data_IF_014287079357
#
_entry.id   IF_014287079357
#
_cell.length_a   1.000
_cell.length_b   1.000
_cell.length_c   1.000
_cell.angle_alpha   90.00
_cell.angle_beta   90.00
_cell.angle_gamma   90.00
#
_symmetry.space_group_name_H-M   'P 1'
#
loop_
_entity.id
_entity.type
_entity.pdbx_description
1 polymer ?
#
# COMPACT_ATOMS: atom_id res chain seq x y z
N UNK A 1 7.30 0.95 6.49
CA UNK A 1 6.20 -0.44 6.86
C UNK A 1 5.06 -0.30 5.66
N UNK A 2 4.76 -0.64 5.06
CA UNK A 2 4.17 -0.79 3.78
C UNK A 2 2.41 -0.72 4.32
N UNK A 3 1.89 -0.09 3.80
CA UNK A 3 -0.02 0.27 4.01
C UNK A 3 -0.56 -0.97 3.57
N UNK A 4 -1.28 -1.30 4.38
CA UNK A 4 -1.92 -2.75 4.52
C UNK A 4 -3.94 -2.57 3.49
N UNK A 5 -3.45 -2.26 2.64
CA UNK A 5 -4.51 -2.49 1.47
C UNK A 5 -5.57 -3.73 1.38
N UNK A 6 -6.72 -2.92 1.44
CA UNK A 6 -8.23 -3.93 1.73
C UNK A 6 -8.21 -4.54 -0.09
N UNK A 7 -8.21 -5.73 -0.43
CA UNK A 7 -8.38 -6.26 -1.31
C UNK A 7 -10.33 -6.00 -1.71
N UNK A 8 -10.45 -5.49 -3.06
CA UNK A 8 -11.68 -5.42 -3.12
C UNK A 8 -12.70 -6.52 -3.60
N UNK A 9 -13.89 -6.54 -3.81
CA UNK A 9 -14.31 -7.81 -3.95
C UNK A 9 -15.63 -7.28 -5.50
N UNK A 10 -16.05 -8.22 -6.41
CA UNK A 10 -17.12 -7.47 -7.25
C UNK A 10 -17.96 -8.44 -7.35
N UNK A 11 -19.18 -7.99 -8.22
CA UNK A 11 -20.13 -9.03 -8.35
C UNK A 11 -20.26 -9.62 -9.57
N UNK A 12 -20.92 -10.77 -10.00
CA UNK A 12 -21.32 -12.03 -10.81
C UNK A 12 -21.73 -10.83 -11.65
N UNK A 13 -20.98 -11.04 -13.48
CA UNK A 13 -21.44 -10.49 -14.59
C UNK A 13 -21.35 -11.62 -15.68
N UNK A 14 -22.06 -11.68 -16.86
CA UNK A 14 -21.85 -12.53 -17.85
C UNK A 14 -21.50 -11.76 -19.10
N UNK A 15 -20.52 -12.16 -19.41
CA UNK A 15 -20.00 -10.98 -20.82
C UNK A 15 -20.57 -11.59 -22.23
N UNK A 16 -21.01 -12.29 -21.66
CA UNK A 16 -22.41 -13.09 -22.98
C UNK A 16 -23.16 -12.17 -23.49
N UNK A 17 -23.66 -11.17 -22.06
CA UNK A 17 -24.90 -10.77 -22.37
C UNK A 17 -24.92 -9.14 -22.99
N UNK A 18 -23.24 -8.94 -23.53
CA UNK A 18 -22.50 -7.72 -23.17
C UNK A 18 -21.87 -7.39 -24.43
N UNK A 19 -21.77 -8.81 -24.57
CA UNK A 19 -20.45 -8.69 -26.23
C UNK A 19 -20.62 -10.05 -26.86
N UNK A 20 -20.68 -9.94 -28.33
CA UNK A 20 -20.44 -11.25 -28.84
C UNK A 20 -19.58 -10.81 -30.14
N UNK A 21 -18.84 -12.29 -30.35
CA UNK A 21 -17.99 -12.12 -31.51
C UNK A 21 -17.99 -13.06 -32.53
N UNK A 22 -18.07 -12.57 -33.75
CA UNK A 22 -18.25 -13.62 -34.73
C UNK A 22 -16.25 -14.04 -34.84
N UNK A 23 -15.63 -13.57 -34.53
CA UNK A 23 -14.65 -14.85 -34.86
C UNK A 23 -14.03 -15.77 -34.10
N UNK A 24 -14.57 -14.97 -32.50
CA UNK A 24 -13.78 -15.82 -31.44
C UNK A 24 -15.44 -16.24 -30.51
N UNK A 25 -16.06 -16.49 -31.11
CA UNK A 25 -17.67 -16.88 -30.27
C UNK A 25 -17.74 -17.34 -28.58
N UNK A 26 -16.24 -17.78 -28.25
CA UNK A 26 -16.48 -18.55 -27.31
C UNK A 26 -15.82 -17.50 -26.12
N UNK A 27 -15.23 -16.65 -26.78
CA UNK A 27 -14.33 -15.55 -25.96
C UNK A 27 -14.91 -15.09 -24.83
N UNK A 28 -16.29 -14.29 -24.92
CA UNK A 28 -17.02 -13.59 -23.77
C UNK A 28 -17.25 -14.79 -22.74
N UNK A 29 -17.01 -15.87 -23.01
CA UNK A 29 -18.00 -17.35 -22.33
C UNK A 29 -16.80 -17.88 -21.04
N UNK A 30 -15.75 -18.12 -22.02
CA UNK A 30 -14.54 -17.77 -21.05
C UNK A 30 -13.94 -16.80 -20.40
N UNK A 31 -14.34 -15.90 -20.74
CA UNK A 31 -13.71 -14.23 -20.09
C UNK A 31 -14.87 -14.84 -18.80
N UNK A 32 -16.17 -14.99 -18.94
CA UNK A 32 -16.70 -15.08 -17.38
C UNK A 32 -16.71 -15.75 -16.45
N UNK A 33 -16.30 -16.98 -16.95
CA UNK A 33 -15.80 -18.01 -16.63
C UNK A 33 -14.62 -17.68 -15.52
N UNK A 34 -13.02 -16.99 -16.20
CA UNK A 34 -12.09 -16.83 -15.48
C UNK A 34 -12.62 -15.66 -14.08
N UNK A 35 -13.31 -14.37 -14.48
CA UNK A 35 -13.95 -13.54 -13.82
C UNK A 35 -14.70 -14.19 -12.51
N UNK A 36 -15.34 -15.28 -12.88
CA UNK A 36 -15.89 -16.02 -11.55
C UNK A 36 -14.60 -16.57 -10.95
N UNK A 37 -13.93 -17.23 -11.05
CA UNK A 37 -12.74 -17.80 -10.45
C UNK A 37 -12.23 -16.56 -9.55
N UNK A 38 -11.97 -15.41 -10.47
CA UNK A 38 -11.48 -14.11 -9.61
C UNK A 38 -12.10 -13.72 -8.41
N UNK A 39 -13.58 -13.27 -8.46
CA UNK A 39 -14.66 -13.06 -7.53
C UNK A 39 -14.63 -13.92 -6.58
N UNK A 40 -15.01 -15.60 -6.85
CA UNK A 40 -14.70 -16.58 -5.94
C UNK A 40 -13.53 -16.30 -5.11
N UNK A 41 -12.55 -16.44 -5.63
CA UNK A 41 -11.47 -16.33 -4.92
C UNK A 41 -11.12 -15.05 -3.73
N UNK A 42 -11.49 -13.62 -4.45
CA UNK A 42 -11.66 -12.23 -3.80
C UNK A 42 -12.56 -13.09 -2.96
N UNK A 43 -13.55 -13.50 -2.90
CA UNK A 43 -14.61 -13.66 -1.50
C UNK A 43 -14.34 -14.41 -0.36
N UNK A 44 -13.17 -15.19 -1.43
CA UNK A 44 -13.09 -16.16 0.23
C UNK A 44 -11.68 -15.51 1.00
N UNK A 45 -10.84 -15.16 -0.44
CA UNK A 45 -9.62 -13.93 0.41
C UNK A 45 -10.57 -13.13 2.14
N UNK A 46 -11.30 -12.61 1.67
CA UNK A 46 -12.22 -11.85 2.40
C UNK A 46 -12.80 -12.16 3.70
N UNK A 47 -13.27 -13.47 3.53
CA UNK A 47 -13.83 -14.56 4.91
C UNK A 47 -12.76 -15.05 5.72
N UNK A 48 -11.82 -15.44 5.30
CA UNK A 48 -10.64 -16.19 5.86
C UNK A 48 -10.22 -14.77 6.81
N UNK A 49 -9.62 -15.53 8.28
CA UNK A 49 -8.95 -14.71 9.27
C UNK A 49 -8.27 -13.61 8.94
N UNK A 50 -7.50 -12.58 9.53
CA UNK A 50 -6.63 -11.96 9.05
C UNK A 50 -5.44 -12.33 9.18
N UNK A 51 -5.47 -13.32 10.12
CA UNK A 51 -3.90 -13.97 10.26
C UNK A 51 -3.61 -14.99 9.15
N UNK A 52 -4.47 -15.40 8.25
CA UNK A 52 -4.62 -16.10 7.14
C UNK A 52 -5.03 -15.67 5.78
N UNK A 53 -5.03 -14.39 6.03
CA UNK A 53 -4.76 -13.61 4.50
C UNK A 53 -3.13 -13.28 3.60
N UNK A 54 -2.06 -13.54 4.33
CA UNK A 54 -1.19 -13.57 3.99
C UNK A 54 -0.60 -14.79 3.26
N UNK A 55 -1.21 -15.85 3.66
CA UNK A 55 -0.66 -16.94 2.83
C UNK A 55 -1.34 -17.16 1.28
N UNK A 56 -2.57 -16.97 1.33
CA UNK A 56 -3.89 -17.15 0.52
C UNK A 56 -3.14 -15.73 -1.02
N UNK A 57 -2.54 -15.25 -0.72
CA UNK A 57 -2.45 -13.94 -1.65
C UNK A 57 -1.98 -14.37 -3.03
N UNK A 58 -0.83 -15.52 -2.95
CA UNK A 58 -0.67 -16.17 -4.15
C UNK A 58 -1.69 -16.94 -4.99
N UNK A 59 -2.82 -17.25 -4.42
CA UNK A 59 -4.09 -17.90 -4.92
C UNK A 59 -4.75 -16.32 -5.45
N UNK A 60 -5.06 -15.61 -4.95
CA UNK A 60 -5.70 -14.33 -5.71
C UNK A 60 -4.37 -13.84 -6.41
N UNK A 61 -3.26 -13.62 -7.03
CA UNK A 61 -2.65 -13.34 -8.07
C UNK A 61 -2.63 -13.85 -8.73
N UNK A 62 -2.73 -15.94 -8.72
CA UNK A 62 -2.76 -16.48 -9.88
C UNK A 62 -4.51 -16.41 -10.43
N UNK A 63 -5.16 -16.39 -9.87
CA UNK A 63 -6.52 -16.13 -10.35
C UNK A 63 -6.41 -14.62 -11.16
N UNK A 64 -5.87 -13.89 -11.09
CA UNK A 64 -6.16 -12.72 -11.79
C UNK A 64 -5.07 -12.30 -12.72
N UNK A 65 -3.67 -13.34 -12.32
CA UNK A 65 -3.52 -13.77 -13.77
C UNK A 65 -3.53 -14.07 -14.77
N UNK A 66 -4.50 -15.12 -14.15
CA UNK A 66 -5.33 -15.98 -15.81
C UNK A 66 -6.33 -15.49 -16.13
N UNK A 67 -7.22 -14.26 -15.81
CA UNK A 67 -8.10 -13.61 -15.73
C UNK A 67 -7.71 -12.12 -17.13
N UNK A 68 -6.99 -11.73 -17.00
CA UNK A 68 -6.16 -10.42 -17.17
C UNK A 68 -5.93 -10.34 -18.30
N UNK A 69 -5.49 -11.66 -19.07
CA UNK A 69 -5.44 -11.61 -20.42
C UNK A 69 -6.76 -11.74 -20.97
N UNK A 70 -7.54 -12.38 -20.77
CA UNK A 70 -9.09 -12.47 -21.08
C UNK A 70 -9.40 -10.98 -21.37
N UNK A 71 -9.35 -10.06 -20.24
CA UNK A 71 -9.74 -8.66 -20.35
C UNK A 71 -8.98 -8.10 -21.76
N UNK A 72 -7.39 -8.15 -21.51
CA UNK A 72 -7.07 -7.31 -22.60
C UNK A 72 -7.37 -7.96 -24.42
N UNK A 73 -7.73 -9.31 -24.48
CA UNK A 73 -7.86 -9.84 -25.28
C UNK A 73 -10.00 -9.30 -25.93
N UNK A 74 -10.48 -8.70 -24.98
CA UNK A 74 -11.82 -7.89 -25.33
C UNK A 74 -11.60 -6.80 -25.82
N UNK A 75 -10.60 -6.10 -25.01
CA UNK A 75 -10.17 -4.45 -25.08
C UNK A 75 -9.35 -4.34 -26.10
N UNK A 76 -8.61 -5.97 -26.81
CA UNK A 76 -8.12 -5.68 -28.17
C UNK A 76 -9.16 -5.78 -29.15
N UNK A 77 -10.32 -6.63 -28.83
CA UNK A 77 -11.70 -6.95 -30.34
C UNK A 77 -12.50 -5.40 -30.00
N UNK A 78 -12.91 -4.89 -28.80
CA UNK A 78 -13.09 -3.65 -29.03
C UNK A 78 -12.76 -2.28 -29.64
N UNK A 79 -11.24 -3.05 -29.68
CA UNK A 79 -10.21 -1.20 -29.81
C UNK A 79 -9.86 -1.63 -31.77
N UNK A 80 -10.34 -2.44 -31.85
CA UNK A 80 -9.97 -2.66 -33.34
C UNK A 80 -7.87 -3.41 -33.81
N UNK A 81 -7.73 -3.76 -32.43
CA UNK A 81 -6.23 -3.78 -32.52
C UNK A 81 -6.16 -5.74 -32.15
N UNK A 82 -4.66 -6.38 -32.90
CA UNK A 82 -4.69 -7.48 -32.81
C UNK A 82 -4.02 -7.90 -31.47
N UNK A 83 -4.69 -9.43 -30.74
CA UNK A 83 -4.16 -9.90 -29.83
C UNK A 83 -3.57 -11.49 -30.41
N UNK A 84 -2.12 -10.95 -29.69
CA UNK A 84 -1.32 -12.25 -30.39
C UNK A 84 -1.50 -12.62 -31.72
N UNK A 85 -1.23 -11.52 -32.89
CA UNK A 85 -1.25 -11.48 -33.73
C UNK A 85 -2.54 -11.97 -34.93
N UNK A 86 -3.57 -12.37 -33.91
CA UNK A 86 -5.05 -12.34 -33.93
C UNK A 86 -5.99 -11.52 -34.29
N UNK A 87 -6.93 -11.13 -35.47
CA UNK A 87 -7.82 -9.95 -35.50
C UNK A 87 -9.21 -10.92 -34.42
N UNK A 88 -9.24 -9.89 -33.39
CA UNK A 88 -10.65 -10.31 -32.56
C UNK A 88 -11.73 -9.25 -33.17
N UNK A 89 -12.39 -9.73 -33.55
CA UNK A 89 -14.23 -9.05 -33.85
C UNK A 89 -15.23 -8.88 -32.58
N UNK A 90 -15.08 -8.35 -32.02
CA UNK A 90 -16.08 -8.26 -31.15
C UNK A 90 -17.07 -6.83 -30.78
N UNK A 91 -17.90 -6.87 -30.90
CA UNK A 91 -19.40 -6.01 -31.06
C UNK A 91 -19.90 -6.34 -29.74
N UNK A 92 -20.02 -4.40 -29.03
CA UNK A 92 -20.84 -4.28 -28.26
C UNK A 92 -22.43 -4.28 -27.86
N UNK A 93 -22.83 -5.75 -27.52
CA UNK A 93 -24.19 -5.54 -27.47
C UNK A 93 -25.21 -4.80 -26.76
N UNK A 94 -24.56 -4.89 -25.52
CA UNK A 94 -25.25 -3.84 -24.20
C UNK A 94 -24.12 -3.26 -23.93
N UNK A 95 -24.39 -1.74 -23.39
CA UNK A 95 -23.18 -1.09 -22.20
C UNK A 95 -22.79 -2.23 -20.92
N UNK A 96 -21.48 -2.56 -20.96
CA UNK A 96 -21.41 -3.16 -19.88
C UNK A 96 -21.43 -3.03 -18.36
N UNK A 97 -22.13 -3.36 -17.42
CA UNK A 97 -22.19 -3.02 -16.17
C UNK A 97 -21.33 -3.79 -15.21
N UNK A 98 -20.25 -3.50 -14.65
CA UNK A 98 -19.84 -4.08 -13.43
C UNK A 98 -19.94 -3.43 -12.47
N UNK A 99 -19.79 -3.73 -10.91
CA UNK A 99 -20.14 -3.48 -9.52
C UNK A 99 -18.65 -4.26 -8.83
N UNK A 100 -17.84 -2.93 -8.27
CA UNK A 100 -16.79 -3.08 -7.56
C UNK A 100 -17.05 -2.72 -5.73
N UNK A 101 -16.68 -3.06 -5.03
CA UNK A 101 -16.37 -2.28 -3.92
C UNK A 101 -15.51 -1.65 -3.76
N UNK A 102 -15.68 -0.60 -3.07
CA UNK A 102 -14.63 0.47 -2.95
C UNK A 102 -13.79 0.11 -1.48
N UNK A 103 -12.34 0.45 -1.81
CA UNK A 103 -11.63 0.17 -0.67
C UNK A 103 -10.71 1.12 -0.19
N UNK A 104 -10.58 2.49 -0.84
CA UNK A 104 -10.00 3.85 -0.89
C UNK A 104 -11.02 4.58 -0.75
N UNK A 105 -12.09 4.21 -1.22
CA UNK A 105 -13.54 5.50 -0.38
C UNK A 105 -13.37 5.95 1.11
N UNK A 106 -13.49 6.97 1.71
CA UNK A 106 -14.67 6.96 2.94
C UNK A 106 -15.87 6.01 3.30
N UNK A 107 -15.39 4.99 4.50
CA UNK A 107 -16.27 4.26 4.98
C UNK A 107 -16.67 4.23 6.30
N UNK A 108 -17.85 4.52 6.66
CA UNK A 108 -18.86 4.51 7.88
C UNK A 108 -18.03 2.94 8.73
N UNK A 109 -17.04 2.86 10.32
CA UNK A 109 -16.55 2.30 10.96
C UNK A 109 -17.82 1.12 11.11
N UNK A 110 -17.44 0.02 10.63
CA UNK A 110 -18.59 -1.08 10.99
C UNK A 110 -19.69 -1.42 10.26
N UNK A 111 -19.76 -0.67 8.84
CA UNK A 111 -20.50 -1.12 7.69
C UNK A 111 -19.47 -1.13 6.52
N UNK A 112 -20.23 -2.16 5.53
CA UNK A 112 -19.21 -2.74 4.63
C UNK A 112 -19.13 -1.42 3.36
N UNK A 113 -18.14 -1.29 2.88
CA UNK A 113 -17.69 -0.27 1.95
C UNK A 113 -19.05 -0.22 0.73
N UNK A 114 -19.89 0.23 -0.04
CA UNK A 114 -20.45 0.58 -1.04
C UNK A 114 -20.00 0.12 -2.41
N UNK A 115 -20.75 -0.97 -3.05
CA UNK A 115 -20.35 -1.40 -4.37
C UNK A 115 -20.77 -0.10 -5.37
N UNK A 116 -19.79 0.43 -6.43
CA UNK A 116 -19.49 1.39 -7.35
C UNK A 116 -20.09 0.73 -8.11
N UNK A 117 -21.28 1.08 -9.15
CA UNK A 117 -21.71 0.46 -10.57
C UNK A 117 -21.00 1.40 -11.55
N UNK A 118 -20.14 0.60 -12.65
CA UNK A 118 -19.03 1.16 -13.47
C UNK A 118 -19.59 0.61 -14.94
N UNK A 119 -19.79 1.59 -15.95
CA UNK A 119 -20.24 1.23 -17.01
C UNK A 119 -19.17 1.25 -18.15
N UNK A 120 -17.86 0.44 -17.58
CA UNK A 120 -16.87 0.33 -19.10
C UNK A 120 -16.31 -1.05 -18.69
N UNK A 121 -15.75 -1.25 -19.71
CA UNK A 121 -14.44 -2.20 -19.57
C UNK A 121 -13.19 -1.87 -19.39
N UNK A 122 -12.77 -0.27 -19.72
CA UNK A 122 -11.62 0.39 -18.77
C UNK A 122 -11.68 0.17 -17.29
N UNK A 123 -12.90 0.57 -17.00
CA UNK A 123 -13.29 0.32 -15.15
C UNK A 123 -13.27 -1.17 -14.99
N UNK A 124 -13.56 -1.93 -15.52
CA UNK A 124 -13.39 -3.26 -14.76
C UNK A 124 -11.76 -3.81 -14.98
N UNK A 125 -10.90 -3.75 -16.04
CA UNK A 125 -9.44 -3.61 -16.31
C UNK A 125 -8.72 -2.20 -14.85
N UNK A 126 -9.18 -1.35 -14.70
CA UNK A 126 -8.35 -0.69 -13.67
C UNK A 126 -8.41 -1.42 -12.61
N UNK A 127 -9.55 -1.92 -12.10
CA UNK A 127 -9.90 -2.57 -10.52
C UNK A 127 -9.15 -3.84 -10.57
N UNK A 128 -9.56 -4.24 -12.00
CA UNK A 128 -8.61 -5.82 -12.02
C UNK A 128 -7.18 -5.42 -11.59
N UNK A 129 -6.76 -4.86 -12.01
CA UNK A 129 -5.14 -4.73 -12.39
C UNK A 129 -5.14 -3.40 -11.02
N UNK A 130 -5.55 -3.03 -10.12
CA UNK A 130 -5.20 -1.97 -8.95
C UNK A 130 -5.15 -3.29 -7.84
N UNK A 131 -6.48 -4.04 -8.49
CA UNK A 131 -6.22 -5.08 -7.39
C UNK A 131 -5.01 -6.24 -7.53
N UNK A 132 -4.47 -6.33 -8.54
CA UNK A 132 -3.61 -7.32 -8.66
C UNK A 132 -1.97 -6.34 -8.02
N UNK A 133 -2.07 -4.77 -8.47
CA UNK A 133 -0.90 -4.37 -7.51
C UNK A 133 -1.04 -4.21 -5.82
N UNK A 134 -2.10 -4.42 -5.55
CA UNK A 134 -2.36 -4.11 -4.04
C UNK A 134 -2.14 -5.22 -3.73
N UNK A 135 -2.35 -6.53 -4.26
CA UNK A 135 -1.90 -8.37 -4.02
C UNK A 135 -0.33 -8.14 -4.17
N UNK A 136 0.27 -7.39 -4.93
CA UNK A 136 1.95 -7.65 -4.68
C UNK A 136 2.52 -6.49 -3.66
N UNK A 137 1.61 -5.57 -3.52
CA UNK A 137 2.04 -4.45 -2.26
C UNK A 137 2.02 -5.52 -1.01
N UNK A 138 0.75 -6.08 -0.83
CA UNK A 138 0.50 -7.10 0.32
C UNK A 138 1.53 -8.35 0.74
N UNK A 139 2.11 -8.60 -0.65
CA UNK A 139 2.88 -9.53 -0.61
C UNK A 139 4.68 -9.28 -0.14
N UNK A 140 4.68 -7.76 -0.66
CA UNK A 140 6.09 -7.13 0.04
C UNK A 140 6.06 -6.63 1.57
N UNK A 141 4.83 -6.61 1.50
CA UNK A 141 4.43 -6.33 3.28
C UNK A 141 4.46 -7.94 4.20
N UNK A 142 4.00 -9.24 3.81
CA UNK A 142 4.17 -10.02 4.02
C UNK A 142 5.38 -10.56 4.61
N UNK A 143 6.62 -10.35 3.08
CA UNK A 143 8.37 -10.29 3.17
C UNK A 143 8.79 -9.59 4.42
N UNK A 144 7.94 -8.06 3.88
CA UNK A 144 9.13 -6.80 5.35
C UNK A 144 8.33 -7.46 6.97
N UNK A 145 7.33 -8.49 7.01
CA UNK A 145 6.64 -8.62 8.36
C UNK A 145 8.02 -9.59 9.10
N UNK A 146 8.52 -10.19 8.29
CA UNK A 146 9.65 -11.57 8.51
C UNK A 146 10.30 -10.52 9.39
N UNK A 147 11.05 -9.47 9.49
CA UNK A 147 12.18 -8.53 9.88
C UNK A 147 11.92 -8.51 11.38
N UNK A 148 10.48 -8.38 11.47
CA UNK A 148 10.31 -7.93 12.64
C UNK A 148 9.93 -9.30 14.10
N UNK A 149 10.27 -10.61 13.29
CA UNK A 149 10.15 -11.61 13.89
C UNK A 149 10.64 -11.53 15.40
N UNK A 150 10.17 -12.14 16.59
CA UNK A 150 11.41 -12.47 17.72
C UNK A 150 12.28 -12.96 17.57
N UNK A 151 13.05 -13.50 16.74
CA UNK A 151 14.31 -13.83 16.61
C UNK A 151 15.07 -12.92 15.26
N UNK A 152 16.19 -12.13 16.06
CA UNK A 152 16.71 -11.60 14.73
C UNK A 152 16.80 -12.51 13.50
N UNK A 153 16.64 -12.29 12.24
CA UNK A 153 16.76 -12.82 11.25
C UNK A 153 18.30 -12.80 10.84
N UNK A 154 18.58 -13.40 10.31
CA UNK A 154 20.11 -13.87 9.79
C UNK A 154 20.27 -12.37 8.53
N UNK A 155 21.39 -12.42 8.33
CA UNK A 155 21.72 -11.40 7.24
C UNK A 155 21.08 -11.94 6.07
N UNK A 156 21.09 -12.95 5.57
CA UNK A 156 21.15 -13.97 4.56
C UNK A 156 19.41 -13.78 4.00
N UNK A 157 18.79 -13.76 5.29
CA UNK A 157 17.17 -14.00 5.54
C UNK A 157 16.44 -12.66 5.31
N UNK A 158 17.70 -11.98 5.75
CA UNK A 158 16.79 -10.32 5.77
C UNK A 158 17.15 -9.88 3.93
N UNK A 159 18.04 -10.23 3.21
CA UNK A 159 18.26 -9.86 2.04
C UNK A 159 17.14 -10.26 1.14
N UNK A 160 16.89 -12.22 1.61
CA UNK A 160 15.90 -12.59 0.87
C UNK A 160 14.67 -11.67 0.74
N UNK A 161 14.19 -11.09 1.98
CA UNK A 161 13.14 -10.56 2.59
C UNK A 161 12.88 -9.18 1.58
N UNK A 162 13.85 -8.46 1.66
CA UNK A 162 13.90 -7.02 1.31
C UNK A 162 14.07 -7.60 0.00
N UNK A 163 14.83 -8.34 -0.74
CA UNK A 163 14.95 -8.61 -2.27
C UNK A 163 13.51 -8.75 -2.79
N UNK A 164 12.95 -9.82 -2.12
CA UNK A 164 11.72 -10.36 -2.25
C UNK A 164 10.31 -9.72 -2.57
N UNK A 165 10.29 -8.18 -1.20
CA UNK A 165 9.34 -7.41 -1.01
C UNK A 165 9.63 -6.05 -2.01
N UNK A 166 10.80 -5.96 -2.60
CA UNK A 166 11.52 -4.97 -3.66
C UNK A 166 11.02 -5.81 -4.96
N UNK A 167 11.09 -6.68 -4.94
CA UNK A 167 10.61 -7.30 -6.48
C UNK A 167 8.75 -6.71 -6.66
N UNK A 168 8.22 -7.30 -5.66
CA UNK A 168 6.61 -6.78 -5.62
C UNK A 168 6.10 -5.55 -5.99
N UNK A 169 7.25 -4.57 -4.98
CA UNK A 169 6.81 -2.93 -5.26
C UNK A 169 6.91 -2.25 -6.66
N UNK A 170 8.32 -2.93 -7.43
CA UNK A 170 8.42 -2.82 -8.87
C UNK A 170 7.28 -3.39 -9.57
N UNK A 171 6.92 -4.61 -8.97
CA UNK A 171 5.79 -4.96 -10.36
C UNK A 171 4.21 -4.21 -10.06
N UNK A 172 4.33 -3.28 -8.73
CA UNK A 172 2.99 -3.25 -8.45
C UNK A 172 3.17 -1.30 -9.27
N UNK A 173 4.55 -0.97 -9.13
CA UNK A 173 4.67 0.56 -9.82
C UNK A 173 4.22 0.36 -11.15
N UNK A 174 4.60 -0.79 -11.54
CA UNK A 174 4.67 -1.03 -12.94
C UNK A 174 3.04 -0.90 -13.53
N UNK A 175 2.16 -1.58 -13.01
CA UNK A 175 0.99 -1.76 -13.30
C UNK A 175 0.31 -0.54 -12.68
N UNK A 176 0.87 0.32 -11.38
CA UNK A 176 -0.13 1.72 -11.20
C UNK A 176 0.48 2.88 -12.38
N UNK A 177 1.71 2.56 -12.99
CA UNK A 177 1.81 3.73 -13.85
C UNK A 177 1.54 3.12 -15.43
N UNK A 178 1.38 1.90 -15.68
CA UNK A 178 0.54 1.39 -17.00
C UNK A 178 -0.97 2.47 -16.84
N UNK A 179 -1.56 2.12 -15.49
CA UNK A 179 -2.90 2.65 -15.07
C UNK A 179 -3.36 4.21 -15.46
N UNK A 180 -1.70 4.81 -14.95
CA UNK A 180 -2.15 6.24 -15.10
C UNK A 180 -1.90 6.55 -16.30
N UNK A 181 -0.86 6.05 -17.30
CA UNK A 181 -1.00 6.08 -18.49
C UNK A 181 -2.43 6.37 -20.01
N UNK A 182 -3.07 5.11 -19.29
CA UNK A 182 -4.52 4.86 -19.93
C UNK A 182 -5.11 5.96 -19.22
N UNK A 183 -5.06 6.63 -18.16
CA UNK A 183 -6.08 7.69 -17.67
C UNK A 183 -5.81 8.88 -17.78
N UNK A 184 -4.77 8.72 -18.60
CA UNK A 184 -4.25 10.09 -19.55
C UNK A 184 -5.09 10.08 -20.86
N UNK A 185 -5.43 9.32 -21.38
CA UNK A 185 -6.49 8.83 -22.11
C UNK A 185 -7.84 9.14 -22.21
N UNK A 186 -8.65 9.17 -21.30
CA UNK A 186 -9.88 9.20 -20.28
C UNK A 186 -10.69 10.61 -21.41
N UNK A 187 -11.42 10.36 -21.54
CA UNK A 187 -11.98 11.33 -22.10
C UNK A 187 -12.83 12.04 -20.72
N UNK A 188 -13.56 11.15 -19.99
CA UNK A 188 -14.07 11.61 -19.19
C UNK A 188 -13.63 10.80 -17.55
N UNK A 189 -13.75 11.34 -16.52
CA UNK A 189 -13.37 10.97 -15.25
C UNK A 189 -14.15 9.50 -15.07
N UNK A 190 -13.73 8.63 -14.31
CA UNK A 190 -14.63 7.71 -13.47
C UNK A 190 -15.43 7.88 -12.55
N UNK A 191 -16.95 7.93 -12.12
CA UNK A 191 -17.32 8.51 -10.70
C UNK A 191 -16.62 7.94 -9.57
N UNK A 192 -16.19 6.76 -9.52
CA UNK A 192 -15.21 5.93 -8.59
C UNK A 192 -13.76 6.36 -8.38
N UNK A 193 -14.03 6.45 -7.24
CA UNK A 193 -12.36 7.84 -6.63
C UNK A 193 -11.46 6.70 -6.55
N UNK A 194 -11.45 5.03 -6.70
CA UNK A 194 -10.27 4.34 -6.53
C UNK A 194 -9.79 4.22 -7.88
N UNK A 195 -10.50 4.28 -9.12
CA UNK A 195 -9.97 4.48 -9.88
C UNK A 195 -9.61 6.11 -10.63
N UNK A 196 -9.75 6.92 -9.91
CA UNK A 196 -9.64 8.28 -10.68
C UNK A 196 -8.28 8.54 -10.68
N UNK A 197 -8.04 9.55 -12.12
CA UNK A 197 -6.47 9.48 -12.61
C UNK A 197 -5.52 10.11 -11.27
N UNK A 198 -6.15 11.09 -10.36
CA UNK A 198 -5.11 11.26 -9.40
C UNK A 198 -5.02 9.96 -8.08
N UNK A 199 -5.68 9.51 -7.92
CA UNK A 199 -5.58 8.26 -6.98
C UNK A 199 -4.94 7.19 -7.67
N UNK A 200 -4.61 7.16 -8.96
CA UNK A 200 -3.87 6.02 -9.58
C UNK A 200 -2.30 6.81 -9.49
N UNK A 201 -2.47 8.26 -10.08
CA UNK A 201 -0.88 9.02 -10.09
C UNK A 201 -0.23 8.41 -8.75
N UNK A 202 -1.35 8.96 -7.39
CA UNK A 202 -0.94 9.10 -6.25
C UNK A 202 -0.43 7.37 -5.71
N UNK A 203 -0.90 6.21 -5.65
CA UNK A 203 -0.68 4.73 -5.72
C UNK A 203 0.78 4.56 -6.62
N UNK A 204 0.90 5.28 -7.88
CA UNK A 204 2.03 4.79 -8.19
C UNK A 204 3.22 5.91 -7.81
N UNK A 205 3.07 7.06 -7.14
CA UNK A 205 3.80 7.63 -6.39
C UNK A 205 4.59 6.88 -4.90
N UNK A 206 3.54 6.42 -4.81
CA UNK A 206 3.54 6.08 -3.35
C UNK A 206 4.26 4.48 -3.47
N UNK A 207 4.10 4.07 -4.12
CA UNK A 207 4.84 1.89 -4.58
C UNK A 207 6.40 2.85 -4.67
N UNK A 208 6.21 3.83 -5.56
CA UNK A 208 7.64 4.31 -6.00
C UNK A 208 8.61 4.55 -4.18
N UNK A 209 7.45 5.18 -3.42
CA UNK A 209 8.52 5.76 -2.35
C UNK A 209 8.80 4.67 -1.67
N UNK A 210 7.69 3.85 -1.14
CA UNK A 210 7.89 2.29 -0.25
C UNK A 210 9.11 1.66 -1.13
N UNK A 211 9.31 1.45 -2.29
CA UNK A 211 10.63 0.95 -3.24
C UNK A 211 11.98 1.48 -2.83
N UNK A 212 11.50 3.00 -2.71
CA UNK A 212 12.98 3.57 -2.90
C UNK A 212 13.55 3.57 -0.95
N UNK A 213 12.70 3.32 -0.14
CA UNK A 213 12.92 3.34 1.10
C UNK A 213 13.26 2.01 1.77
N UNK A 214 12.71 1.16 0.79
CA UNK A 214 13.30 -0.53 1.65
C UNK A 214 14.84 -0.52 0.82
N UNK A 215 15.30 0.06 -0.01
CA UNK A 215 16.65 -0.34 -0.36
C UNK A 215 17.75 0.02 0.87
N UNK A 216 17.24 1.32 1.51
CA UNK A 216 17.68 1.73 3.07
C UNK A 216 18.23 0.91 3.94
N UNK A 217 17.02 -0.09 4.21
CA UNK A 217 16.71 -0.93 5.12
C UNK A 217 17.57 -1.94 5.36
N UNK A 218 18.23 -2.44 4.19
CA UNK A 218 19.04 -3.21 3.91
C UNK A 218 20.22 -3.69 4.42
N UNK A 219 20.75 -2.29 4.64
CA UNK A 219 22.88 -1.68 4.99
C UNK A 219 22.09 -0.65 6.41
N UNK A 220 20.68 -0.85 6.57
CA UNK A 220 20.46 0.31 7.63
C UNK A 220 20.71 -0.53 9.11
N UNK A 221 21.60 -0.46 10.08
CA UNK A 221 21.87 -1.27 11.15
C UNK A 221 21.09 -0.99 12.51
N UNK A 222 20.39 0.00 12.35
CA UNK A 222 20.04 0.62 13.70
C UNK A 222 18.43 0.53 14.13
N UNK A 223 17.30 -0.07 13.26
CA UNK A 223 16.16 -0.84 13.35
C UNK A 223 16.84 -2.54 14.31
N UNK A 224 17.78 -2.88 14.14
CA UNK A 224 18.22 -4.30 14.50
C UNK A 224 18.15 -3.98 16.33
N UNK A 225 19.30 -2.40 16.05
CA UNK A 225 19.65 -2.27 17.16
C UNK A 225 18.66 -2.09 18.22
N UNK A 226 17.94 -1.09 17.82
CA UNK A 226 16.55 -0.62 18.97
C UNK A 226 15.99 -1.83 19.22
N UNK A 227 15.20 -3.01 18.39
CA UNK A 227 14.74 -3.90 18.57
C UNK A 227 15.57 -4.91 19.57
N UNK A 228 16.86 -5.52 19.27
CA UNK A 228 17.51 -6.12 20.46
C UNK A 228 18.13 -5.44 22.39
N UNK A 229 17.45 -4.07 21.95
CA UNK A 229 17.73 -3.36 23.72
C UNK A 229 16.52 -3.42 23.99
N UNK A 230 14.97 -3.56 23.33
CA UNK A 230 13.96 -3.92 24.28
C UNK A 230 14.01 -5.65 23.61
N UNK A 231 14.92 -6.52 23.62
CA UNK A 231 14.53 -7.73 23.87
C UNK A 231 15.04 -8.58 25.50
N UNK A 232 14.06 -8.30 26.48
CA UNK A 232 14.09 -8.91 27.55
C UNK A 232 15.13 -10.29 27.67
N UNK A 233 14.88 -11.03 27.13
CA UNK A 233 15.49 -12.33 27.01
C UNK A 233 16.99 -12.59 26.14
N UNK A 234 17.52 -11.17 25.64
CA UNK A 234 18.90 -10.71 25.05
C UNK A 234 19.77 -10.90 26.50
N UNK A 235 20.72 -11.32 26.46
CA UNK A 235 22.04 -11.39 27.59
C UNK A 235 23.29 -10.71 26.84
N UNK A 236 23.10 -10.76 25.39
CA UNK A 236 24.30 -10.52 24.33
C UNK A 236 25.21 -9.32 24.80
N UNK A 237 24.37 -8.41 25.62
CA UNK A 237 24.96 -7.10 25.90
C UNK A 237 25.73 -7.15 26.84
N UNK A 238 25.79 -8.24 27.79
CA UNK A 238 26.46 -8.35 29.27
C UNK A 238 27.71 -8.99 28.42
N UNK A 239 28.28 -9.76 27.60
CA UNK A 239 29.62 -9.92 26.97
C UNK A 239 30.20 -9.07 26.16
N UNK A 240 29.02 -8.63 25.33
CA UNK A 240 29.58 -7.16 23.90
C UNK A 240 28.96 -6.26 23.59
N UNK A 241 29.61 -5.53 23.49
CA UNK A 241 28.98 -3.88 23.09
C UNK A 241 28.22 -3.69 22.12
N UNK A 242 26.86 -3.31 21.54
CA UNK A 242 26.61 -3.10 20.26
C UNK A 242 27.91 -1.97 18.85
N UNK A 243 27.72 -3.01 18.06
CA UNK A 243 29.19 -2.81 17.14
C UNK A 243 28.35 -2.54 15.86
N UNK A 244 27.76 -1.07 15.38
CA UNK A 244 26.98 -0.54 14.37
C UNK A 244 28.44 -0.38 13.53
N UNK A 245 27.89 -1.04 12.59
CA UNK A 245 28.55 -1.16 11.18
C UNK A 245 28.57 0.43 10.39
N UNK A 246 29.52 0.99 9.85
CA UNK A 246 29.30 2.18 9.25
C UNK A 246 28.85 1.84 7.88
N UNK A 247 27.91 3.43 7.58
CA UNK A 247 26.92 3.52 6.57
C UNK A 247 26.87 4.23 5.42
N UNK A 248 27.09 3.95 4.18
CA UNK A 248 26.75 5.38 3.28
C UNK A 248 26.13 5.92 3.79
N UNK A 249 26.30 6.98 4.73
CA UNK A 249 25.42 7.84 5.34
C UNK A 249 24.64 8.45 4.43
N UNK A 250 25.77 9.82 3.68
CA UNK A 250 24.91 10.50 2.67
C UNK A 250 24.41 10.17 1.70
N UNK A 251 24.91 9.06 1.55
CA UNK A 251 23.87 8.47 0.04
C UNK A 251 22.45 7.49 0.17
N UNK A 252 22.35 7.36 1.63
CA UNK A 252 21.15 6.67 2.04
C UNK A 252 20.20 8.02 2.70
N UNK A 253 20.90 9.12 3.03
CA UNK A 253 19.78 10.71 3.26
C UNK A 253 19.40 10.72 1.93
N UNK A 254 20.09 10.75 0.68
CA UNK A 254 19.51 10.96 -0.85
C UNK A 254 18.87 10.09 -1.10
N UNK A 255 18.31 8.96 -0.69
CA UNK A 255 17.62 8.18 -1.11
C UNK A 255 16.12 8.31 -0.33
N UNK A 256 16.32 8.31 0.59
CA UNK A 256 15.45 8.64 1.75
C UNK A 256 14.31 10.19 1.31
N UNK A 257 15.39 11.23 1.12
CA UNK A 257 14.83 12.41 0.56
C UNK A 257 13.76 11.89 -0.80
N UNK A 258 14.64 11.24 -2.13
CA UNK A 258 13.59 10.45 -3.03
C UNK A 258 12.16 10.02 -2.48
N UNK A 259 12.83 9.22 -1.88
CA UNK A 259 10.82 8.17 -1.04
C UNK A 259 10.49 9.44 -0.59
N UNK A 260 10.72 10.53 0.05
CA UNK A 260 9.99 11.55 0.87
C UNK A 260 9.10 12.30 -0.34
N UNK A 261 10.11 12.58 -1.19
CA UNK A 261 9.43 13.64 -2.37
C UNK A 261 8.85 12.99 -3.24
N UNK A 262 8.72 11.82 -3.37
CA UNK A 262 7.72 10.47 -3.98
C UNK A 262 6.53 10.99 -3.24
N UNK A 263 6.54 10.77 -1.82
CA UNK A 263 5.25 10.28 -0.80
C UNK A 263 4.62 11.57 -0.82
N UNK A 264 5.68 12.93 -0.82
CA UNK A 264 4.83 14.33 -0.90
C UNK A 264 3.99 14.70 -2.43
N UNK A 265 4.51 14.06 -3.78
CA UNK A 265 3.48 13.99 -4.57
C UNK A 265 2.56 12.96 -4.79
N UNK A 266 2.26 11.93 -4.03
CA UNK A 266 1.29 11.21 -3.38
C UNK A 266 0.37 11.70 -2.65
N UNK A 267 0.63 12.53 -1.73
CA UNK A 267 -0.17 13.09 -1.00
C UNK A 267 -0.79 13.95 -1.43
N UNK A 268 -0.19 15.31 -2.30
CA UNK A 268 -1.17 16.27 -2.93
C UNK A 268 -1.61 15.64 -3.89
N UNK A 269 -1.51 14.33 -4.57
CA UNK A 269 -2.69 14.06 -5.76
C UNK A 269 -3.89 13.59 -4.51
N UNK A 270 -3.66 12.64 -3.55
CA UNK A 270 -4.50 12.31 -2.61
C UNK A 270 -5.33 13.35 -2.14
N UNK A 271 -4.68 14.65 -1.57
CA UNK A 271 -5.34 15.49 -1.33
C UNK A 271 -6.42 16.53 -2.22
N UNK A 272 -6.41 16.24 -3.62
CA UNK A 272 -7.56 16.59 -4.83
C UNK A 272 -8.18 15.55 -5.24
N UNK A 273 -8.22 14.44 -4.23
CA UNK A 273 -9.69 13.30 -4.52
C UNK A 273 -10.78 13.59 -3.51
N UNK A 274 -11.56 13.90 -3.63
CA UNK A 274 -12.94 14.02 -2.63
C UNK A 274 -13.16 12.58 -2.29
N UNK A 275 -13.26 12.47 -0.79
CA UNK A 275 -13.69 11.15 -0.24
C UNK A 275 -12.96 10.17 -0.11
N UNK A 276 -11.54 10.11 -0.33
CA UNK A 276 -10.68 9.33 -0.19
C UNK A 276 -10.83 9.21 1.42
N UNK A 277 -9.93 7.98 2.00
CA UNK A 277 -9.82 7.02 3.12
C UNK A 277 -8.81 7.76 4.01
N UNK A 278 -9.18 8.51 5.19
CA UNK A 278 -8.05 9.07 5.92
C UNK A 278 -6.98 8.68 6.15
N UNK A 279 -7.19 7.67 6.88
CA UNK A 279 -6.15 6.29 7.27
C UNK A 279 -5.05 5.92 6.10
N UNK A 280 -5.44 6.20 4.78
CA UNK A 280 -4.48 6.23 3.18
C UNK A 280 -3.72 8.23 3.34
N UNK A 281 -4.58 8.73 3.09
CA UNK A 281 -3.93 10.07 3.31
C UNK A 281 -2.86 10.28 4.63
N UNK A 282 -3.40 9.71 5.99
CA UNK A 282 -1.83 9.95 6.87
C UNK A 282 -1.17 8.55 6.95
N UNK A 283 -1.44 7.58 6.71
CA UNK A 283 0.14 6.57 6.13
C UNK A 283 0.74 7.73 5.12
N UNK A 284 0.53 8.17 4.29
CA UNK A 284 1.39 8.86 3.26
C UNK A 284 2.05 10.11 3.84
N UNK A 285 1.07 10.73 4.19
CA UNK A 285 1.88 11.68 5.50
C UNK A 285 3.51 10.88 6.59
N UNK A 286 2.90 10.45 7.01
CA UNK A 286 3.27 9.59 7.94
C UNK A 286 4.72 9.06 6.82
N UNK A 287 4.75 8.09 6.19
CA UNK A 287 5.64 7.77 5.29
C UNK A 287 6.55 9.08 4.76
N UNK A 288 6.19 9.93 3.84
CA UNK A 288 6.88 11.00 4.11
C UNK A 288 7.68 11.80 4.78
N UNK A 289 7.05 11.34 6.36
CA UNK A 289 7.98 12.16 7.29
C UNK A 289 8.85 11.42 8.05
N UNK A 290 8.67 9.83 7.82
CA UNK A 290 9.59 9.31 8.18
C UNK A 290 10.34 9.00 7.27
N UNK A 291 10.73 9.00 6.08
CA UNK A 291 11.62 9.04 4.84
C UNK A 291 12.41 10.14 5.32
N UNK A 292 11.73 11.16 5.20
CA UNK A 292 12.55 12.75 5.51
C UNK A 292 13.25 12.94 7.22
N UNK A 293 12.81 12.00 7.84
CA UNK A 293 13.22 11.90 9.44
C UNK A 293 14.63 10.89 9.02
N UNK A 294 14.87 9.91 8.63
CA UNK A 294 15.29 8.96 8.10
C UNK A 294 16.90 9.48 7.61
N UNK A 295 16.01 10.55 6.52
CA UNK A 295 17.56 11.33 5.86
C UNK A 295 18.02 12.15 7.14
N UNK A 296 17.62 12.64 7.87
CA UNK A 296 17.94 13.51 9.11
C UNK A 296 19.24 12.58 9.85
N UNK A 297 18.47 11.44 9.93
CA UNK A 297 19.07 11.09 10.87
C UNK A 297 20.14 10.44 10.65
N UNK A 298 20.66 10.00 8.74
CA UNK A 298 21.95 9.83 8.17
C UNK A 298 22.98 10.89 8.14
N UNK A 299 22.50 12.27 7.44
CA UNK A 299 23.05 13.38 7.45
C UNK A 299 23.88 13.31 8.92
N UNK A 300 23.12 13.04 10.06
CA UNK A 300 23.35 13.21 11.46
C UNK A 300 24.73 11.81 12.24
N UNK A 301 24.54 10.47 11.50
CA UNK A 301 25.43 10.22 10.88
C UNK A 301 27.11 10.34 10.43
N UNK A 302 26.57 10.67 9.56
CA UNK A 302 27.63 11.86 8.15
C UNK A 302 28.23 12.52 9.76
N UNK A 303 27.79 13.30 9.39
CA UNK A 303 28.49 14.90 10.74
C UNK A 303 29.02 13.94 11.49
N UNK A 304 28.82 13.05 12.61
CA UNK A 304 29.03 12.49 13.53
C UNK A 304 30.66 11.77 13.32
N UNK A 305 30.57 10.64 12.19
CA UNK A 305 31.37 9.94 11.35
C UNK A 305 32.97 11.28 10.94
N UNK A 306 32.47 12.28 10.77
CA UNK A 306 33.14 13.78 10.67
C UNK A 306 33.76 14.42 11.63
N UNK A 307 33.75 13.86 12.79
CA UNK A 307 33.82 14.64 13.98
C UNK A 307 33.14 15.47 14.25
N UNK A 308 32.01 16.14 13.95
CA UNK A 308 31.19 17.17 14.26
C UNK A 308 29.46 16.42 15.15
N UNK A 309 29.93 15.91 16.20
CA UNK A 309 29.13 15.24 17.27
C UNK A 309 27.66 16.39 17.44
N UNK A 310 28.13 17.89 17.45
CA UNK A 310 27.54 18.88 18.07
C UNK A 310 26.36 19.07 16.65
N UNK A 311 26.87 18.97 15.29
CA UNK A 311 26.29 19.19 14.05
C UNK A 311 24.80 18.03 14.11
N UNK A 312 26.06 16.83 14.34
CA UNK A 312 24.85 15.35 14.81
C UNK A 312 23.38 15.67 15.59
N UNK A 313 23.71 16.13 16.42
CA UNK A 313 22.44 16.44 17.49
C UNK A 313 21.70 17.41 16.97
N UNK A 314 22.24 18.19 16.27
CA UNK A 314 21.27 19.38 15.39
C UNK A 314 20.18 18.61 14.50
N UNK A 315 21.05 17.66 13.71
CA UNK A 315 20.25 16.98 12.72
C UNK A 315 19.31 16.04 13.14
N UNK A 316 19.92 15.25 14.35
CA UNK A 316 18.63 14.58 15.42
C UNK A 316 17.28 15.45 15.92
N UNK A 317 17.84 16.60 16.42
CA UNK A 317 16.53 17.14 16.36
C UNK A 317 15.82 17.97 15.63
N UNK A 318 16.13 18.07 14.72
CA UNK A 318 15.23 18.48 13.10
C UNK A 318 14.91 16.94 12.94
N UNK A 319 15.34 15.80 13.01
CA UNK A 319 14.67 14.85 12.85
C UNK A 319 13.15 14.23 13.71
N UNK A 320 13.03 14.94 14.90
CA UNK A 320 12.04 14.86 15.75
C UNK A 320 11.04 15.97 15.54
N UNK A 321 11.72 17.42 14.60
CA UNK A 321 10.90 17.87 14.20
C UNK A 321 10.06 17.54 12.67
N UNK A 322 10.75 16.96 11.76
CA UNK A 322 10.13 16.31 10.73
C UNK A 322 8.97 14.91 11.18
N UNK A 323 9.42 14.27 11.83
CA UNK A 323 8.77 13.39 12.32
C UNK A 323 6.92 13.97 12.81
N UNK A 324 6.85 14.95 13.57
CA UNK A 324 6.15 15.55 14.33
C UNK A 324 6.13 15.05 16.25
N UNK A 325 7.28 14.65 16.39
CA UNK A 325 7.12 14.54 18.05
C UNK A 325 7.99 15.67 18.31
N UNK A 326 8.49 16.77 17.71
CA UNK A 326 8.45 18.10 18.63
C UNK A 326 7.88 19.30 17.54
N UNK A 327 7.46 20.78 17.83
CA UNK A 327 6.81 21.06 16.77
C UNK A 327 8.19 22.16 16.15
N UNK A 328 7.34 22.63 15.08
CA UNK A 328 8.42 23.18 14.40
C UNK A 328 8.74 25.07 14.97
N UNK A 329 9.94 24.98 15.05
CA UNK A 329 9.72 26.90 15.65
C UNK A 329 10.57 26.77 16.46
N UNK A 330 11.81 28.15 16.95
CA UNK A 330 12.15 28.34 17.95
C UNK A 330 11.53 28.46 19.63
N UNK A 331 10.49 27.66 19.41
CA UNK A 331 10.22 27.54 21.30
C UNK A 331 10.92 26.31 21.12
N UNK A 332 12.02 25.76 21.73
CA UNK A 332 12.49 24.99 22.17
C UNK A 332 12.99 24.23 23.57
N UNK A 333 11.81 25.17 24.16
CA UNK A 333 12.32 25.26 25.85
C UNK A 333 10.72 24.56 26.48
N UNK A 334 9.35 24.62 25.30
CA UNK A 334 8.37 24.35 26.38
C UNK A 334 8.56 22.94 26.21
N UNK A 335 8.79 22.37 27.45
CA UNK A 335 8.82 21.37 27.70
C UNK A 335 7.85 20.35 26.98
N UNK A 336 7.40 19.49 25.88
CA UNK A 336 6.61 18.74 25.32
C UNK A 336 5.52 18.11 26.98
N UNK A 337 4.63 18.38 26.34
CA UNK A 337 3.36 18.06 27.49
C UNK A 337 3.74 16.68 27.95
N UNK A 338 3.47 16.41 29.46
CA UNK A 338 3.59 15.17 29.59
C UNK A 338 2.44 14.09 29.02
N UNK A 339 1.18 14.81 28.77
CA UNK A 339 0.15 14.08 28.06
C UNK A 339 0.95 13.97 26.42
N UNK A 340 1.38 14.44 25.85
CA UNK A 340 2.02 14.16 24.38
C UNK A 340 2.84 13.01 24.42
N UNK A 341 3.61 12.69 25.40
CA UNK A 341 4.92 11.62 25.43
C UNK A 341 4.30 10.59 25.91
N UNK A 342 2.74 10.34 26.67
CA UNK A 342 1.86 9.46 27.39
C UNK A 342 0.98 8.87 25.76
N UNK A 343 1.01 9.77 24.88
CA UNK A 343 0.02 9.87 23.75
C UNK A 343 0.85 8.54 22.64
N UNK A 344 2.08 9.41 22.31
CA UNK A 344 3.47 9.02 21.60
C UNK A 344 3.42 7.48 22.05
N UNK A 345 4.10 7.47 23.74
CA UNK A 345 3.99 5.78 24.26
C UNK A 345 3.05 4.57 24.12
N UNK A 346 1.27 5.02 23.91
CA UNK A 346 0.33 4.42 23.70
C UNK A 346 0.03 4.18 22.41
N UNK A 347 0.42 4.97 21.56
CA UNK A 347 0.34 4.51 20.09
C UNK A 347 1.47 3.61 19.62
N UNK A 348 2.50 3.96 20.33
CA UNK A 348 3.79 2.64 20.22
C UNK A 348 3.42 1.44 20.92
N UNK A 349 2.73 1.06 21.42
CA UNK A 349 2.63 0.03 21.72
C UNK A 349 1.33 -0.27 21.29
N UNK A 350 0.15 -0.06 20.74
CA UNK A 350 -0.91 -0.23 19.86
C UNK A 350 0.12 -1.06 18.39
N UNK A 351 1.08 -0.06 18.00
CA UNK A 351 1.62 -0.47 16.54
C UNK A 351 2.82 -1.95 17.37
N UNK A 352 3.45 -1.89 18.20
CA UNK A 352 4.22 -3.27 18.74
C UNK A 352 2.87 -3.90 18.99
N UNK A 353 1.73 -4.10 19.04
CA UNK A 353 1.01 -5.42 19.94
C UNK A 353 0.36 -5.71 17.91
N UNK A 354 0.06 -4.89 16.99
CA UNK A 354 -0.02 -4.76 15.91
C UNK A 354 0.99 -5.92 14.60
N UNK A 355 2.33 -5.21 15.29
CA UNK A 355 3.51 -6.15 14.49
C UNK A 355 3.35 -7.19 15.42
N UNK A 356 3.83 -7.83 16.50
CA UNK A 356 3.25 -9.13 17.58
C UNK A 356 2.21 -9.72 16.45
N UNK A 357 0.96 -9.60 16.27
CA UNK A 357 0.09 -10.14 15.79
C UNK A 357 -0.29 -10.28 14.35
N UNK A 358 1.10 -9.35 13.74
CA UNK A 358 0.68 -9.80 11.71
C UNK A 358 -0.39 -8.77 11.23
N UNK A 359 -1.21 -8.49 12.17
CA UNK A 359 -2.84 -7.74 11.69
C UNK A 359 -2.35 -6.11 11.69
N UNK A 360 -2.79 -5.87 10.72
CA UNK A 360 -2.78 -3.90 10.90
C UNK A 360 -1.74 -3.50 11.04
N UNK A 361 -0.44 -3.56 10.95
CA UNK A 361 0.51 -3.29 11.51
C UNK A 361 1.10 -2.48 10.01
N UNK A 362 1.88 -1.64 10.33
CA UNK A 362 2.36 -0.44 9.33
C UNK A 362 1.69 0.80 9.07
N UNK A 363 0.95 1.20 10.18
CA UNK A 363 -0.02 1.65 9.87
C UNK A 363 0.53 3.49 9.70
N UNK A 364 1.24 3.10 10.75
CA UNK A 364 2.05 4.60 10.86
C UNK A 364 3.52 4.63 9.93
N UNK A 365 3.52 3.86 8.48
CA UNK A 365 4.68 4.05 7.93
C UNK A 365 5.68 3.35 8.56
N UNK A 366 5.93 3.36 10.01
CA UNK A 366 7.58 3.25 10.20
C UNK A 366 8.18 4.40 11.60
N UNK A 367 6.91 5.53 11.42
CA UNK A 367 7.12 6.52 12.08
C UNK A 367 7.87 6.31 13.55
N UNK A 368 7.54 5.31 14.26
CA UNK A 368 7.29 5.19 15.72
C UNK A 368 8.96 4.71 16.02
N UNK A 369 9.07 3.85 14.83
CA UNK A 369 10.50 2.81 14.87
C UNK A 369 11.38 3.89 14.57
N UNK A 370 11.34 4.75 13.77
CA UNK A 370 12.61 5.80 13.27
C UNK A 370 12.48 6.82 14.72
N UNK A 371 11.59 6.93 15.05
CA UNK A 371 11.57 7.93 16.23
C UNK A 371 12.29 7.27 17.43
N UNK A 372 12.20 6.05 17.62
CA UNK A 372 13.31 5.38 18.74
C UNK A 372 14.32 5.44 18.40
N UNK A 373 14.70 5.28 17.41
CA UNK A 373 16.13 4.62 16.60
C UNK A 373 16.75 6.40 17.27
N UNK A 374 15.96 7.83 16.31
CA UNK A 374 16.50 9.28 16.79
C UNK A 374 16.55 9.10 18.51
N UNK A 375 15.50 8.85 19.19
CA UNK A 375 15.76 8.97 20.61
C UNK A 375 16.86 8.40 20.95
N UNK A 376 17.60 7.05 20.77
CA UNK A 376 18.58 6.39 21.28
C UNK A 376 19.61 7.04 21.11
N UNK A 377 19.89 7.91 20.24
CA UNK A 377 21.01 8.15 19.42
C UNK A 377 21.35 9.56 19.44
N UNK A 378 20.19 10.43 19.99
CA UNK A 378 20.27 11.38 20.62
C UNK A 378 20.58 11.26 22.32
N UNK A 379 19.85 10.24 23.07
CA UNK A 379 20.70 10.12 24.51
C UNK A 379 21.84 9.71 24.57
N UNK A 380 22.49 8.74 23.20
CA UNK A 380 23.81 8.60 23.30
C UNK A 380 25.00 9.94 23.09
N UNK A 381 24.60 10.27 21.93
CA UNK A 381 25.67 11.61 21.56
C UNK A 381 25.60 12.93 22.31
N UNK A 382 23.86 13.20 23.22
CA UNK A 382 24.83 14.17 24.12
C UNK A 382 25.31 13.72 24.84
N UNK A 383 25.01 12.78 25.64
CA UNK A 383 25.96 12.08 26.89
C UNK A 383 27.52 12.30 26.12
N UNK A 384 27.71 11.88 25.17
CA UNK A 384 29.29 11.68 24.57
C UNK A 384 29.62 13.74 24.84
N UNK A 385 28.97 14.19 23.94
CA UNK A 385 29.06 16.04 23.51
C UNK A 385 29.24 16.15 25.12
N UNK A 386 27.87 15.95 26.17
CA UNK A 386 28.61 16.73 27.40
C UNK A 386 29.46 16.08 27.97
N UNK A 387 30.24 15.32 28.05
CA UNK A 387 31.40 14.31 28.85
C UNK A 387 32.82 14.84 28.04
N UNK A 388 32.62 14.68 26.48
CA UNK A 388 33.56 14.72 25.90
C UNK A 388 34.17 15.84 24.74
N UNK A 389 33.29 15.64 24.19
CA UNK A 389 32.82 16.77 22.78
C UNK A 389 33.06 17.90 22.93
N UNK A 390 32.26 18.76 23.79
CA UNK A 390 31.91 19.51 24.54
C UNK A 390 32.02 21.06 22.89
N UNK A 391 31.00 20.35 22.01
CA UNK A 391 30.69 21.07 20.88
C UNK A 391 29.46 21.48 21.10
N UNK A 392 29.61 22.85 20.67
CA UNK A 392 27.95 23.93 20.82
C UNK A 392 27.21 23.36 19.82
N UNK A 393 26.00 23.12 20.20
CA UNK A 393 25.06 22.47 19.21
C UNK A 393 24.19 23.48 18.35
N UNK A 394 24.04 23.85 17.01
CA UNK A 394 23.65 24.80 16.34
C UNK A 394 22.11 24.46 16.17
N UNK A 395 21.18 25.62 15.42
CA UNK A 395 20.05 25.25 15.55
C UNK A 395 20.05 24.29 14.05
N UNK A 396 18.55 23.91 14.08
CA UNK A 396 18.45 22.72 13.46
C UNK A 396 17.44 23.08 12.34
N UNK A 397 17.39 24.32 12.05
CA UNK A 397 16.29 25.33 11.20
C UNK A 397 17.47 25.49 9.72
N UNK A 398 18.61 25.75 10.13
CA UNK A 398 19.35 25.51 8.77
C UNK A 398 19.93 24.85 8.21
N UNK A 399 19.90 23.68 9.18
CA UNK A 399 20.01 22.16 8.34
C UNK A 399 19.18 22.00 8.07
N UNK A 400 17.71 22.08 8.12
CA UNK A 400 16.98 21.12 7.45
C UNK A 400 16.96 22.12 6.22
N UNK A 401 16.88 23.69 6.18
CA UNK A 401 16.62 24.15 5.01
C UNK A 401 17.69 24.06 3.85
N UNK A 402 19.28 23.05 4.31
CA UNK A 402 20.37 22.76 3.66
C UNK A 402 20.42 21.67 2.90
N UNK A 403 19.36 20.68 3.22
CA UNK A 403 19.36 19.79 2.89
C UNK A 403 18.96 19.28 1.45
N UNK A 404 19.89 18.35 0.54
CA UNK A 404 19.96 18.16 -0.64
C UNK A 404 19.16 17.64 -1.16
N UNK A 405 18.69 17.30 -2.18
CA UNK A 405 18.09 16.60 -2.78
C UNK A 405 18.12 15.14 -3.02
N UNK A 406 16.76 14.77 -3.45
CA UNK A 406 16.67 13.10 -3.95
C UNK A 406 17.63 12.61 -4.61
N UNK A 407 18.29 11.03 -4.05
CA UNK A 407 18.60 10.52 -5.71
C UNK A 407 17.53 9.26 -5.90
N UNK A 408 17.58 9.50 -7.00
CA UNK A 408 16.96 8.19 -7.78
C UNK A 408 17.28 6.70 -7.82
N UNK A 409 17.15 6.14 -6.82
CA UNK A 409 17.60 4.43 -7.24
C UNK A 409 17.04 3.52 -8.48
N UNK A 410 15.50 3.70 -8.38
CA UNK A 410 14.61 2.68 -9.23
C UNK A 410 14.53 3.29 -10.38
N UNK A 411 14.24 2.32 -11.54
CA UNK A 411 13.83 2.93 -12.73
C UNK A 411 12.26 2.34 -13.04
N UNK A 412 11.90 3.02 -13.47
CA UNK A 412 10.31 3.00 -13.75
C UNK A 412 10.26 1.72 -14.67
N UNK A 413 9.72 0.55 -14.24
CA UNK A 413 9.45 -0.73 -15.20
C UNK A 413 8.05 -0.50 -16.46
N UNK A 414 8.06 -0.80 -17.28
CA UNK A 414 7.08 -0.99 -18.61
C UNK A 414 6.74 -2.23 -17.66
N UNK A 415 4.94 -2.06 -17.41
CA UNK A 415 4.05 -3.28 -17.55
C UNK A 415 4.00 -4.23 -18.79
N UNK A 416 3.86 -5.25 -18.68
CA UNK A 416 3.62 -5.89 -19.71
C UNK A 416 2.72 -6.81 -20.20
N UNK A 417 1.70 -6.00 -20.73
CA UNK A 417 0.80 -6.60 -21.03
C UNK A 417 0.21 -8.17 -21.23
N UNK A 418 -0.13 -8.97 -20.43
CA UNK A 418 -0.44 -10.28 -20.45
C UNK A 418 -1.41 -10.49 -21.23
N UNK A 419 -1.15 -11.25 -22.49
CA UNK A 419 -2.16 -12.10 -24.04
C UNK A 419 -2.37 -13.39 -24.15
N UNK A 420 -3.67 -13.45 -24.21
CA UNK A 420 -3.93 -15.32 -24.26
C UNK A 420 -2.62 -15.43 -25.26
N UNK A 421 -2.28 -16.71 -25.41
CA UNK A 421 -1.97 -17.56 -26.27
C UNK A 421 -2.58 -17.89 -27.51
N UNK A 422 -1.90 -17.87 -28.61
CA UNK A 422 -2.03 -18.09 -30.24
C UNK A 422 -3.14 -19.83 -29.67
N UNK A 423 -3.01 -20.66 -29.78
CA UNK A 423 -3.87 -21.97 -29.16
C UNK A 423 -4.86 -21.75 -28.54
N UNK A 424 -5.24 -20.61 -27.09
CA UNK A 424 -6.09 -20.49 -26.61
C UNK A 424 -7.25 -20.01 -27.44
N UNK A 425 -6.70 -18.55 -27.83
CA UNK A 425 -7.23 -18.16 -29.03
C UNK A 425 -7.90 -18.84 -30.65
N UNK A 426 -7.43 -19.57 -31.00
CA UNK A 426 -7.88 -20.37 -32.09
C UNK A 426 -8.44 -21.63 -31.23
N UNK A 427 -8.86 -21.68 -30.16
CA UNK A 427 -9.44 -22.73 -29.54
C UNK A 427 -11.24 -22.08 -29.76
N UNK A 428 -11.01 -21.08 -29.31
CA UNK A 428 -12.08 -20.00 -29.07
C UNK A 428 -13.08 -19.45 -30.36
N UNK A 429 -12.83 -19.75 -31.27
CA UNK A 429 -13.09 -20.09 -32.47
C UNK A 429 -14.10 -20.88 -32.33
N UNK A 430 -14.32 -22.12 -31.70
CA UNK A 430 -15.21 -22.71 -31.87
C UNK A 430 -16.45 -22.13 -30.87
N UNK A 431 -17.62 -22.28 -31.52
CA UNK A 431 -19.07 -21.63 -30.50
C UNK A 431 -18.74 -22.70 -28.96
N UNK A 432 -19.32 -21.95 -28.12
CA UNK A 432 -19.41 -22.19 -26.54
C UNK A 432 -20.33 -23.96 -26.53
N UNK A 433 -20.14 -24.95 -25.97
CA UNK A 433 -20.84 -26.09 -25.28
C UNK A 433 -21.84 -25.36 -24.94
N UNK A 434 -23.09 -26.14 -25.55
CA UNK A 434 -24.69 -25.28 -24.64
C UNK A 434 -24.62 -25.93 -22.93
N UNK A 435 -23.29 -26.46 -22.68
CA UNK A 435 -23.42 -27.27 -21.34
C UNK A 435 -22.84 -26.23 -20.33
N UNK A 436 -21.32 -25.08 -21.05
CA UNK A 436 -21.14 -24.32 -20.36
C UNK A 436 -21.89 -22.73 -20.01
N UNK A 437 -22.95 -22.90 -20.52
CA UNK A 437 -24.04 -21.74 -20.18
C UNK A 437 -23.82 -20.83 -18.91
N UNK A 438 -23.34 -19.74 -18.12
CA UNK A 438 -23.27 -19.65 -16.85
C UNK A 438 -24.76 -19.28 -16.75
N UNK A 439 -25.09 -20.12 -15.71
CA UNK A 439 -26.15 -19.58 -14.69
C UNK A 439 -26.41 -19.04 -13.42
N UNK A 440 -26.62 -17.41 -13.79
CA UNK A 440 -26.47 -16.18 -13.01
C UNK A 440 -27.47 -16.50 -11.69
N UNK A 441 -27.47 -17.66 -11.62
CA UNK A 441 -28.49 -17.78 -10.05
C UNK A 441 -27.67 -18.24 -8.85
N UNK A 442 -26.32 -17.76 -8.74
CA UNK A 442 -25.77 -18.27 -7.22
C UNK A 442 -26.25 -17.08 -6.73
N UNK A 443 -26.65 -17.10 -5.73
CA UNK A 443 -27.43 -16.13 -4.81
C UNK A 443 -25.95 -15.46 -4.72
N UNK A 444 -25.63 -14.12 -4.99
CA UNK A 444 -24.70 -12.81 -4.57
C UNK A 444 -25.41 -12.86 -2.66
N UNK A 445 -24.71 -14.02 -2.01
CA UNK A 445 -24.83 -13.45 -0.53
C UNK A 445 -24.30 -12.38 0.44
N UNK A 446 -25.62 -11.34 -0.11
CA UNK A 446 -25.11 -10.14 0.27
C UNK A 446 -26.56 -10.05 0.82
N UNK A 447 -26.88 -10.75 2.19
CA UNK A 447 -28.25 -10.53 2.91
C UNK A 447 -27.69 -11.69 4.00
N UNK A 448 -26.99 -11.13 4.75
CA UNK A 448 -26.46 -11.84 6.26
C UNK A 448 -26.33 -10.82 6.98
N UNK A 449 -26.28 -9.17 6.36
CA UNK A 449 -26.61 -8.15 7.14
C UNK A 449 -28.19 -7.85 7.64
N UNK A 450 -29.33 -8.29 7.39
CA UNK A 450 -30.19 -8.61 8.05
C UNK A 450 -30.47 -8.90 9.47
N UNK A 451 -30.14 -7.79 10.05
CA UNK A 451 -30.82 -7.74 11.82
C UNK A 451 -29.67 -8.42 12.88
N UNK A 452 -28.97 -7.61 13.11
CA UNK A 452 -28.14 -7.01 14.20
C UNK A 452 -28.84 -5.97 14.75
N UNK A 453 -29.63 -5.79 15.86
CA UNK A 453 -30.15 -4.74 16.17
C UNK A 453 -28.79 -3.74 16.92
N UNK A 454 -28.53 -2.10 16.17
CA UNK A 454 -27.30 -1.71 17.01
C UNK A 454 -27.72 -1.49 18.69
N UNK A 455 -26.27 -1.93 19.09
CA UNK A 455 -26.00 -2.48 20.60
C UNK A 455 -26.63 -1.13 21.61
N UNK A 456 -28.04 -1.86 21.99
CA UNK A 456 -28.64 -0.58 23.02
C UNK A 456 -30.19 -0.63 22.62
N UNK A 457 -30.57 -1.57 21.24
CA UNK A 457 -31.68 -1.67 21.26
C UNK A 457 -32.71 -2.78 22.33
N UNK A 458 -33.70 -2.17 23.11
CA UNK A 458 -34.19 -3.15 23.76
C UNK A 458 -35.31 -3.89 23.08
N UNK A 459 -35.40 -5.48 23.14
CA UNK A 459 -36.12 -6.59 22.65
C UNK A 459 -37.99 -5.77 22.58
N UNK A 460 -38.39 -5.18 21.35
CA UNK A 460 -39.78 -4.97 21.19
C UNK A 460 -40.38 -3.97 20.13
N UNK A 461 -39.19 -2.96 20.08
CA UNK A 461 -39.40 -1.98 19.70
C UNK A 461 -39.76 -1.61 17.51
N UNK A 462 -39.72 -2.62 17.11
CA UNK A 462 -39.37 -3.12 15.73
C UNK A 462 -40.73 -2.26 14.92
N UNK A 463 -41.78 -2.41 15.45
CA UNK A 463 -43.48 -1.78 14.98
C UNK A 463 -43.21 0.04 14.48
N UNK A 464 -42.90 0.98 15.53
CA UNK A 464 -42.90 1.80 15.58
C UNK A 464 -42.13 3.65 15.09
N UNK A 465 -41.28 2.77 13.89
CA UNK A 465 -40.67 3.80 12.99
C UNK A 465 -40.89 3.33 11.99
N UNK A 466 -42.08 3.18 11.32
CA UNK A 466 -42.87 3.82 9.85
C UNK A 466 -43.25 5.07 9.78
N UNK A 467 -41.83 5.97 8.55
CA UNK A 467 -42.88 7.24 8.58
C UNK A 467 -43.90 7.28 7.60
N UNK A 468 -45.43 7.60 7.95
CA UNK A 468 -46.17 7.74 7.19
C UNK A 468 -46.14 9.28 6.28
N UNK A 469 -45.05 9.25 5.10
CA UNK A 469 -45.40 10.08 4.34
C UNK A 469 -46.86 10.42 3.60
N UNK A 470 -47.79 11.15 4.24
CA UNK A 470 -48.72 11.25 3.38
C UNK A 470 -48.29 13.12 3.86
N UNK A 471 -48.81 13.76 2.71
CA UNK A 471 -49.32 15.02 2.55
C UNK A 471 -49.23 15.78 1.14
N UNK A 472 -50.42 15.91 0.60
CA UNK A 472 -50.43 17.08 -0.79
C UNK A 472 -49.62 16.06 -2.07
#
# INVERSE_FOLDING_TARGET
MPFPFVVPTTSSISYTDFFHSSTHPSLPNCATTARGVVRDVLKRHKRIPPSSQASNLSTVISALNDYIPYLFALDAGLSGASCAGEEIDLVLVKELEVEWRSTLGTSIPGREPPRIKLKSLESELCYTLSTLAYVYNLQARAQLHTLYNATVPSPEQRATAIGAAMKHFLEANSIHTYLVNRAGQWNSQPTAVDISASVLGALAELTMAEATLITVLKDDPYPAVVIEDRNKQSKDWMFRGVDIPKVRAHLFARLCLASSEHAAKAQAMLGRSPKINEDLLKYVDDLRRTAKGKACRFLACDAEGGGKTGEGIAWLRGAKKELGFAPLGIEEEKKSSGFSKLKKDWQEKREDRKIEKGVDWGTDAGKFEEGRIVDMLLKKWEKQNDTVGIQSIPPSEPLLASMPSGREYHTTKMFIIPALDEHSLIRMRAPPDPSDTFRGDEDDSADEDERSPPAGAFPGTKADYTPSSSYY
#
